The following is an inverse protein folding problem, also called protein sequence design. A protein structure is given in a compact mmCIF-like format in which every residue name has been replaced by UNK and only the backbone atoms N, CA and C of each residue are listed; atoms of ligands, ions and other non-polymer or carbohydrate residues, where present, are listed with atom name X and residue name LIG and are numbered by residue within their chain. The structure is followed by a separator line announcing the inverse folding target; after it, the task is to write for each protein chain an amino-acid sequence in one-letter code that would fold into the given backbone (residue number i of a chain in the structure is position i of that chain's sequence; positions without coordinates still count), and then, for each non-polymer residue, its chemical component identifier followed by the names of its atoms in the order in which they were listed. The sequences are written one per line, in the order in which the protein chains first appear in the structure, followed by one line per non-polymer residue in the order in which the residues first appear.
data_IF_918746822688
#
_entry.id   IF_918746822688
#
_cell.length_a   1.000
_cell.length_b   1.000
_cell.length_c   1.000
_cell.angle_alpha   90.00
_cell.angle_beta   90.00
_cell.angle_gamma   90.00
#
_symmetry.space_group_name_H-M   'P 1'
#
loop_
_entity.id
_entity.type
_entity.pdbx_description
1 polymer ?
#
# COMPACT_ATOMS: atom_id res chain seq x y z
N UNK A 1 10.20 2.96 8.58
CA UNK A 1 9.77 2.81 9.89
C UNK A 1 10.47 1.72 10.91
N UNK A 2 10.45 2.37 12.27
CA UNK A 2 11.12 1.44 12.87
C UNK A 2 9.80 0.92 13.85
N UNK A 3 9.29 -0.45 13.55
CA UNK A 3 8.62 -0.98 14.55
C UNK A 3 8.97 -0.80 16.11
N UNK A 4 8.95 0.35 16.92
CA UNK A 4 9.60 0.43 18.39
C UNK A 4 8.46 -0.21 19.20
N UNK A 5 7.61 -0.01 18.99
CA UNK A 5 6.36 -0.37 19.99
C UNK A 5 6.83 -1.42 20.34
N UNK A 6 6.26 -1.59 21.70
CA UNK A 6 7.01 -2.63 22.41
C UNK A 6 5.43 -3.74 22.14
N UNK A 7 6.24 -4.82 21.73
CA UNK A 7 5.85 -6.02 21.55
C UNK A 7 5.14 -6.33 20.41
N UNK A 8 4.98 -5.41 19.34
CA UNK A 8 4.66 -5.39 17.94
C UNK A 8 5.75 -6.42 17.15
N UNK A 9 6.66 -6.40 16.99
CA UNK A 9 7.38 -7.51 16.51
C UNK A 9 7.24 -8.85 17.48
N UNK A 10 6.88 -9.28 18.77
CA UNK A 10 6.57 -10.46 18.86
C UNK A 10 5.40 -10.98 18.54
N UNK A 11 4.52 -10.16 18.45
CA UNK A 11 3.10 -10.19 18.16
C UNK A 11 2.98 -10.58 16.79
N UNK A 12 3.28 -10.01 15.40
CA UNK A 12 4.10 -10.43 14.55
C UNK A 12 3.44 -11.97 13.84
N UNK A 13 4.28 -13.19 14.47
CA UNK A 13 3.78 -14.29 13.72
C UNK A 13 2.26 -14.64 14.32
N UNK A 14 2.13 -14.42 15.22
CA UNK A 14 0.57 -14.68 15.52
C UNK A 14 -0.51 -14.06 14.93
N UNK A 15 -0.41 -13.14 14.75
CA UNK A 15 -1.08 -12.06 13.57
C UNK A 15 -0.77 -12.96 12.57
N UNK A 16 0.35 -13.35 11.76
CA UNK A 16 -0.14 -14.13 9.94
C UNK A 16 -0.56 -15.58 10.78
N UNK A 17 -0.54 -15.99 11.71
CA UNK A 17 -0.93 -17.38 12.03
C UNK A 17 -2.61 -17.08 12.11
N UNK A 18 -3.20 -16.05 12.96
CA UNK A 18 -4.75 -15.60 12.64
C UNK A 18 -5.22 -15.15 11.55
N UNK A 19 -4.42 -14.61 10.59
CA UNK A 19 -4.98 -14.28 9.22
C UNK A 19 -5.11 -15.11 8.54
N UNK A 20 -3.91 -16.08 8.31
CA UNK A 20 -4.32 -17.47 7.52
C UNK A 20 -5.33 -18.09 7.93
N UNK A 21 -5.95 -18.30 9.42
CA UNK A 21 -6.85 -19.48 9.43
C UNK A 21 -8.30 -18.53 9.47
N UNK A 22 -8.26 -17.28 9.37
CA UNK A 22 -9.08 -16.55 8.82
C UNK A 22 -9.83 -16.37 6.82
N UNK A 23 -8.14 -16.22 6.60
CA UNK A 23 -8.64 -16.66 4.97
C UNK A 23 -9.37 -18.32 4.78
N UNK A 24 -8.60 -19.09 5.40
CA UNK A 24 -8.81 -20.34 5.84
C UNK A 24 -10.22 -21.05 5.73
N UNK A 25 -10.95 -19.96 6.76
CA UNK A 25 -12.12 -20.53 7.34
C UNK A 25 -12.86 -19.66 6.17
N UNK A 26 -13.19 -18.25 6.14
CA UNK A 26 -13.68 -17.90 5.52
C UNK A 26 -13.98 -17.83 3.54
N UNK A 27 -12.53 -18.80 3.35
CA UNK A 27 -12.79 -18.86 1.73
C UNK A 27 -13.00 -18.30 0.77
N UNK A 28 -12.00 -16.47 0.64
CA UNK A 28 -12.52 -15.72 0.11
C UNK A 28 -12.52 -15.93 -1.27
N UNK A 29 -13.21 -15.51 -2.41
CA UNK A 29 -13.16 -15.19 -4.01
C UNK A 29 -11.92 -14.54 -4.13
N UNK A 30 -11.62 -13.56 -3.40
CA UNK A 30 -10.47 -12.69 -3.68
C UNK A 30 -9.40 -11.93 -2.86
N UNK A 31 -8.27 -12.04 -2.35
CA UNK A 31 -7.82 -11.55 -1.45
C UNK A 31 -6.67 -9.63 -1.83
N UNK A 32 -7.14 -9.35 -1.52
CA UNK A 32 -6.47 -7.34 -1.32
C UNK A 32 -5.03 -7.46 0.11
N UNK A 33 -4.46 -7.41 -0.92
CA UNK A 33 -3.20 -7.05 0.06
C UNK A 33 -2.66 -5.85 -0.31
N UNK A 34 -2.85 -4.80 1.29
CA UNK A 34 -1.76 -3.47 1.33
C UNK A 34 -1.13 -3.69 2.46
N UNK A 35 0.50 -3.10 1.70
CA UNK A 35 0.94 -2.78 2.61
C UNK A 35 2.06 -1.85 2.54
N UNK A 36 2.89 -1.13 3.28
CA UNK A 36 3.50 0.14 3.12
C UNK A 36 4.55 0.10 2.15
N UNK A 37 5.54 0.66 1.72
CA UNK A 37 6.42 1.22 0.64
C UNK A 37 7.27 2.08 1.46
N UNK A 38 8.23 1.37 2.50
CA UNK A 38 9.21 1.61 2.65
C UNK A 38 10.38 0.98 3.10
N UNK A 39 11.53 1.31 2.71
CA UNK A 39 12.70 0.40 3.17
C UNK A 39 13.10 0.15 4.63
N UNK A 40 13.68 -0.80 4.65
CA UNK A 40 13.81 -1.22 6.40
C UNK A 40 15.17 -2.49 6.67
N UNK A 41 15.61 -2.73 7.55
CA UNK A 41 16.44 -3.34 8.30
C UNK A 41 16.02 -5.01 8.45
N UNK A 42 16.71 -5.45 8.32
CA UNK A 42 16.26 -7.34 9.19
C UNK A 42 16.32 -6.98 10.73
N UNK A 43 16.32 -8.39 10.92
CA UNK A 43 16.75 -8.41 12.82
C UNK A 43 18.10 -8.39 13.19
N UNK A 44 18.89 -9.22 12.15
CA UNK A 44 20.34 -8.70 12.16
C UNK A 44 21.22 -7.35 12.01
N UNK A 45 20.15 -6.42 11.40
CA UNK A 45 20.39 -4.71 11.20
C UNK A 45 21.26 -5.10 9.57
N UNK A 46 20.72 -5.76 8.74
CA UNK A 46 20.96 -5.76 7.39
C UNK A 46 19.86 -4.82 6.77
N UNK A 47 20.59 -4.12 5.75
CA UNK A 47 19.62 -2.71 4.72
C UNK A 47 18.54 -4.11 4.63
N UNK A 48 17.66 -4.19 4.17
CA UNK A 48 16.55 -4.90 3.12
C UNK A 48 15.93 -3.90 1.68
N UNK A 49 16.79 -4.34 0.21
CA UNK A 49 16.12 -3.98 -0.87
C UNK A 49 14.60 -4.09 -0.93
N UNK A 50 14.24 -3.07 -2.63
CA UNK A 50 12.72 -3.26 -2.07
C UNK A 50 12.32 -5.00 -2.66
N UNK A 51 13.28 -5.49 -3.38
CA UNK A 51 13.30 -6.72 -4.16
C UNK A 51 13.04 -7.76 -2.71
N UNK A 52 14.08 -7.56 -1.59
CA UNK A 52 13.58 -8.99 -0.19
C UNK A 52 12.56 -8.41 0.33
N UNK A 53 11.86 -7.48 0.51
CA UNK A 53 10.49 -6.81 1.02
C UNK A 53 9.32 -7.87 0.31
N UNK A 54 9.55 -7.46 -0.97
CA UNK A 54 8.53 -8.06 -1.65
C UNK A 54 8.45 -9.62 -1.78
N UNK A 55 9.61 -10.00 -1.92
CA UNK A 55 9.72 -11.60 -1.78
C UNK A 55 9.39 -12.15 -0.44
N UNK A 56 9.74 -11.35 0.57
CA UNK A 56 9.21 -11.71 1.68
C UNK A 56 7.58 -11.59 2.03
N UNK A 57 6.86 -10.50 1.47
CA UNK A 57 6.05 -10.32 1.56
C UNK A 57 4.80 -11.28 0.70
N UNK A 58 5.60 -12.54 -0.49
CA UNK A 58 5.18 -12.88 -1.08
C UNK A 58 5.05 -14.54 -0.56
N UNK A 59 6.39 -14.18 0.23
CA UNK A 59 6.21 -15.80 0.31
C UNK A 59 4.94 -15.71 1.28
N UNK A 60 4.54 -15.05 2.21
CA UNK A 60 3.56 -14.66 3.30
C UNK A 60 2.48 -14.86 2.69
N UNK A 61 2.19 -14.28 1.40
CA UNK A 61 0.90 -14.83 0.98
C UNK A 61 0.66 -15.71 -0.01
N UNK A 62 1.84 -16.39 -0.23
CA UNK A 62 1.73 -17.61 -1.27
C UNK A 62 1.33 -18.89 -0.72
N UNK A 63 1.45 -18.37 1.53
CA UNK A 63 1.17 -19.58 2.57
C UNK A 63 -0.57 -19.62 2.76
N UNK A 64 -1.28 -18.43 2.35
CA UNK A 64 -2.57 -18.51 2.58
C UNK A 64 -3.53 -19.28 1.48
N UNK A 65 -3.10 -19.93 0.49
CA UNK A 65 -3.35 -21.36 -0.48
C UNK A 65 -4.84 -20.20 -1.47
N UNK A 66 -4.04 -18.97 -1.86
CA UNK A 66 -4.87 -18.10 -3.11
C UNK A 66 -4.35 -18.04 -4.26
N UNK A 67 -3.65 -19.04 -4.59
CA UNK A 67 -3.04 -18.67 -6.44
C UNK A 67 -4.08 -18.21 -7.27
N UNK A 68 -3.43 -16.97 -7.97
CA UNK A 68 -4.05 -16.47 -8.60
C UNK A 68 -4.93 -15.64 -8.30
N UNK A 69 -5.64 -15.54 -7.22
CA UNK A 69 -6.75 -15.08 -6.13
C UNK A 69 -5.85 -13.34 -5.55
N UNK A 70 -4.92 -13.05 -5.74
CA UNK A 70 -4.28 -12.34 -3.80
C UNK A 70 -4.03 -10.51 -5.40
N UNK A 71 -4.62 -9.68 -5.19
CA UNK A 71 -3.70 -8.68 -5.35
C UNK A 71 -3.35 -7.49 -4.53
N UNK A 72 -2.22 -7.53 -4.94
CA UNK A 72 -1.20 -6.45 -4.46
C UNK A 72 -1.81 -5.08 -4.48
N UNK A 73 -2.68 -4.62 -4.01
CA UNK A 73 -2.64 -2.98 -3.83
C UNK A 73 -1.20 -2.42 -2.90
N UNK A 74 -1.07 -1.01 -4.25
CA UNK A 74 0.18 -0.54 -3.66
C UNK A 74 -0.83 0.56 -2.46
N UNK A 75 0.13 0.72 -2.31
CA UNK A 75 0.13 2.10 -0.88
C UNK A 75 0.29 4.33 -2.02
N UNK A 76 -0.77 4.37 -1.57
CA UNK A 76 -0.31 5.99 -2.04
C UNK A 76 1.41 6.35 -1.80
N UNK A 77 2.22 6.94 -2.38
CA UNK A 77 3.05 7.57 -1.98
C UNK A 77 2.98 8.56 -0.62
N UNK A 78 4.63 8.83 -0.26
CA UNK A 78 4.33 9.20 1.02
C UNK A 78 4.31 10.72 0.45
N UNK A 79 3.47 11.47 1.55
CA UNK A 79 3.16 12.94 1.47
C UNK A 79 3.87 13.62 2.09
N UNK A 80 3.67 14.89 2.60
CA UNK A 80 4.87 15.71 3.41
C UNK A 80 4.20 15.66 4.66
N UNK A 81 4.97 16.57 5.90
CA UNK A 81 4.19 17.16 7.26
C UNK A 81 3.68 18.26 6.61
N UNK A 82 2.03 18.37 6.73
CA UNK A 82 1.35 19.30 6.51
C UNK A 82 1.56 20.40 7.61
N UNK A 83 2.31 20.22 8.79
CA UNK A 83 2.43 21.75 9.64
C UNK A 83 3.76 22.23 9.57
N UNK A 84 4.89 21.22 8.18
CA UNK A 84 5.86 21.96 7.71
C UNK A 84 5.66 22.65 6.63
N UNK A 85 4.85 22.71 6.14
CA UNK A 85 4.61 23.41 4.38
C UNK A 85 2.93 24.34 4.77
N UNK A 86 2.36 24.38 5.59
CA UNK A 86 1.08 24.60 6.09
C UNK A 86 1.10 25.87 6.60
N UNK A 87 0.65 27.32 5.80
CA UNK A 87 0.92 28.43 6.66
C UNK A 87 -0.13 29.27 6.59
N UNK A 88 -0.68 30.43 6.55
CA UNK A 88 -1.97 31.42 6.75
C UNK A 88 -1.33 32.32 5.12
N UNK A 89 -0.33 31.93 4.60
CA UNK A 89 0.58 32.47 3.21
C UNK A 89 0.65 31.74 2.63
N UNK A 90 0.70 30.07 2.13
CA UNK A 90 0.93 29.16 1.55
C UNK A 90 -0.46 28.83 0.52
N UNK A 91 0.24 27.83 -0.51
CA UNK A 91 -0.87 27.54 -1.26
C UNK A 91 -0.73 25.94 -0.76
N UNK A 92 -1.81 24.85 -1.35
CA UNK A 92 -1.78 23.46 -0.96
C UNK A 92 -0.81 22.92 -1.56
N UNK A 93 -0.32 23.27 -3.06
CA UNK A 93 0.88 23.18 -3.66
C UNK A 93 1.99 23.31 -3.35
N UNK A 94 2.17 24.01 -2.49
CA UNK A 94 3.34 23.92 -1.16
C UNK A 94 3.74 22.72 -0.60
N UNK A 95 2.60 21.92 -0.37
CA UNK A 95 2.31 20.82 0.23
C UNK A 95 2.42 19.28 -0.52
N UNK A 96 2.86 19.41 -1.91
CA UNK A 96 2.51 18.40 -2.74
C UNK A 96 4.24 17.90 -2.59
N UNK A 97 4.45 16.35 -2.91
CA UNK A 97 5.39 15.79 -2.31
C UNK A 97 5.52 14.97 -4.16
N UNK A 98 6.52 14.49 -4.42
CA UNK A 98 6.83 13.39 -5.84
C UNK A 98 6.84 12.20 -4.97
N UNK A 99 6.72 11.80 -6.17
CA UNK A 99 6.71 10.17 -6.19
C UNK A 99 8.47 9.34 -6.52
N UNK A 100 8.60 9.30 -4.99
CA UNK A 100 10.26 8.95 -4.63
C UNK A 100 10.73 7.69 -5.44
N UNK A 101 11.70 7.12 -4.88
CA UNK A 101 12.61 6.79 -6.10
C UNK A 101 12.52 4.88 -5.02
N UNK A 102 12.05 4.74 -3.61
CA UNK A 102 11.94 3.77 -2.68
C UNK A 102 9.74 3.24 -3.45
N UNK A 103 9.05 4.31 -3.66
CA UNK A 103 8.42 3.92 -3.98
C UNK A 103 8.24 3.05 -5.51
N UNK A 104 8.46 3.58 -6.07
CA UNK A 104 8.80 3.19 -7.51
C UNK A 104 10.20 1.69 -7.72
N UNK A 105 10.57 1.65 -6.75
CA UNK A 105 11.49 0.31 -6.60
C UNK A 105 10.72 -0.67 -5.97
N UNK A 106 9.80 -0.45 -5.20
CA UNK A 106 8.79 -1.30 -4.39
C UNK A 106 7.06 -1.84 -5.44
N UNK A 107 7.63 -0.81 -5.98
CA UNK A 107 6.01 -0.95 -6.88
C UNK A 107 6.97 -1.81 -8.05
N UNK A 108 7.66 -1.40 -9.04
CA UNK A 108 7.98 -2.54 -10.10
C UNK A 108 8.10 -3.80 -9.19
N UNK A 109 9.06 -3.93 -8.36
CA UNK A 109 9.43 -5.23 -7.64
C UNK A 109 8.09 -6.47 -7.51
N UNK A 110 7.07 -5.35 -7.03
CA UNK A 110 5.59 -5.89 -6.06
C UNK A 110 4.75 -6.42 -7.68
N UNK A 111 4.64 -5.16 -8.95
CA UNK A 111 4.57 -5.63 -10.01
C UNK A 111 4.95 -7.03 -11.20
N UNK A 112 6.26 -7.01 -10.99
CA UNK A 112 7.03 -8.04 -11.64
C UNK A 112 6.16 -9.50 -11.19
N UNK A 113 6.53 -9.14 -9.82
CA UNK A 113 6.59 -10.78 -8.81
C UNK A 113 4.81 -11.48 -8.51
N UNK A 114 3.80 -10.34 -8.92
CA UNK A 114 2.51 -10.56 -9.36
C UNK A 114 2.45 -11.23 -10.31
N UNK A 115 2.97 -10.61 -11.47
CA UNK A 115 2.51 -11.27 -13.03
C UNK A 115 3.45 -12.86 -12.97
N UNK A 116 4.60 -12.77 -12.17
CA UNK A 116 5.20 -13.91 -12.14
C UNK A 116 4.44 -14.99 -11.49
N UNK A 117 3.56 -14.72 -10.54
CA UNK A 117 2.94 -15.58 -9.41
C UNK A 117 1.38 -15.75 -10.32
N UNK A 118 0.98 -14.70 -11.38
CA UNK A 118 -0.20 -15.08 -11.98
C UNK A 118 -1.39 -14.59 -10.59
N UNK A 119 -0.84 -14.08 -9.87
CA UNK A 119 -1.63 -12.85 -9.31
C UNK A 119 -1.84 -11.24 -9.92
N UNK A 120 -2.56 -10.70 -9.10
CA UNK A 120 -2.69 -9.15 -9.57
C UNK A 120 -1.95 -7.81 -9.31
N UNK A 121 -2.09 -6.83 -9.57
CA UNK A 121 -1.28 -5.49 -8.65
C UNK A 121 -2.06 -4.58 -9.19
N UNK A 122 -2.62 -3.60 -8.37
CA UNK A 122 -2.80 -2.24 -8.65
C UNK A 122 -2.43 -0.97 -8.17
N UNK A 123 -1.75 -0.19 -9.06
CA UNK A 123 -0.85 0.90 -9.21
C UNK A 123 -2.17 2.02 -8.12
N UNK A 124 -1.31 2.71 -7.08
CA UNK A 124 -1.99 4.10 -6.62
C UNK A 124 -1.98 5.25 -7.29
N UNK A 125 -0.90 5.34 -7.91
CA UNK A 125 -0.72 6.36 -8.80
C UNK A 125 -1.60 7.41 -9.13
N UNK A 126 -2.79 6.37 -10.14
CA UNK A 126 -3.97 7.36 -11.00
C UNK A 126 -5.04 7.41 -10.30
N UNK A 127 -5.03 7.20 -8.51
CA UNK A 127 -5.66 7.83 -7.79
C UNK A 127 -4.91 8.57 -6.40
N UNK A 128 -3.94 8.77 -6.29
CA UNK A 128 -2.96 9.77 -5.63
C UNK A 128 -2.07 10.76 -5.91
N UNK A 129 -1.80 10.62 -7.33
CA UNK A 129 -0.74 11.67 -7.98
C UNK A 129 -0.92 12.09 -9.67
N UNK A 130 -0.71 12.73 -9.66
CA UNK A 130 -0.58 13.43 -11.12
C UNK A 130 0.37 14.10 -11.56
N UNK A 131 0.98 14.05 -12.64
CA UNK A 131 2.20 14.17 -13.42
C UNK A 131 3.42 13.43 -12.53
N UNK A 132 3.50 12.69 -11.89
CA UNK A 132 4.51 12.59 -10.71
C UNK A 132 4.06 13.52 -9.29
N UNK A 133 3.51 14.53 -9.72
CA UNK A 133 2.97 15.42 -8.35
C UNK A 133 1.80 14.55 -7.98
N UNK A 134 1.95 14.40 -6.14
CA UNK A 134 1.14 13.87 -4.83
C UNK A 134 0.27 14.75 -4.64
N UNK A 135 -0.68 15.33 -4.64
CA UNK A 135 -1.02 16.45 -3.75
C UNK A 135 -1.57 16.17 -2.16
N UNK A 136 -1.19 17.17 -1.37
CA UNK A 136 -1.98 16.87 -0.03
C UNK A 136 -3.41 16.87 -0.02
N UNK A 137 -4.39 17.69 -0.93
CA UNK A 137 -5.50 17.55 -1.55
C UNK A 137 -5.53 17.07 -2.69
N UNK A 138 -6.98 16.80 -2.46
CA UNK A 138 -7.58 16.27 -3.80
C UNK A 138 -9.40 17.35 -3.49
N UNK A 139 -9.01 18.43 -4.00
CA UNK A 139 -9.91 19.39 -4.49
C UNK A 139 -9.89 20.62 -2.84
N UNK A 140 -10.67 20.36 -1.84
CA UNK A 140 -10.54 20.57 -0.86
C UNK A 140 -10.27 19.53 0.42
N UNK A 141 -10.33 18.25 -0.42
CA UNK A 141 -10.39 16.91 0.18
C UNK A 141 -9.12 16.46 0.90
N UNK A 142 -8.40 16.67 2.34
CA UNK A 142 -7.40 16.46 2.47
C UNK A 142 -6.84 14.60 2.16
N UNK A 143 -5.73 14.14 1.77
CA UNK A 143 -5.50 13.21 1.31
C UNK A 143 -5.08 12.09 2.73
N UNK A 144 -3.44 12.63 3.47
CA UNK A 144 -3.36 12.20 4.82
C UNK A 144 -3.03 12.99 5.45
N UNK A 145 -3.32 12.72 7.25
CA UNK A 145 -3.11 13.19 7.99
C UNK A 145 -1.70 13.21 8.84
N UNK A 146 -1.00 12.12 8.46
CA UNK A 146 0.57 12.26 8.34
C UNK A 146 1.07 12.38 7.38
N UNK A 147 2.78 11.97 6.58
CA UNK A 147 3.29 11.31 5.71
C UNK A 147 2.99 10.21 5.08
N UNK A 148 2.17 8.81 5.88
CA UNK A 148 1.89 8.26 5.26
C UNK A 148 0.70 7.68 5.28
N UNK A 149 -0.53 7.81 6.45
CA UNK A 149 -2.03 7.06 6.61
C UNK A 149 -2.53 8.20 5.74
N UNK A 150 -3.77 7.72 5.04
CA UNK A 150 -4.41 8.72 4.39
C UNK A 150 -6.02 9.08 5.77
N UNK A 151 -6.54 9.85 5.65
CA UNK A 151 -7.78 10.40 5.94
C UNK A 151 -8.78 9.35 5.69
N UNK A 152 -9.55 9.52 6.53
CA UNK A 152 -10.80 8.22 6.43
C UNK A 152 -11.44 8.99 5.71
N UNK A 153 -11.74 10.01 5.08
CA UNK A 153 -12.99 11.21 4.30
C UNK A 153 -12.01 10.69 2.73
N UNK A 154 -10.70 10.52 2.48
CA UNK A 154 -10.03 10.52 1.33
C UNK A 154 -10.18 9.00 1.41
N UNK A 155 -10.08 8.34 1.81
CA UNK A 155 -10.40 6.32 1.56
C UNK A 155 -11.80 6.05 1.29
N UNK A 156 -12.74 7.09 2.16
CA UNK A 156 -13.83 6.57 1.40
C UNK A 156 -14.07 7.49 0.11
N UNK A 157 -14.02 8.40 0.07
CA UNK A 157 -13.60 8.78 -1.89
C UNK A 157 -13.34 8.36 -2.72
N UNK A 158 -11.92 7.75 -2.49
CA UNK A 158 -11.47 6.47 -3.51
C UNK A 158 -11.84 5.25 -3.66
N UNK A 159 -12.74 4.89 -2.72
CA UNK A 159 -13.54 3.23 -2.70
C UNK A 159 -14.48 3.34 -4.02
N UNK A 160 -14.94 4.03 -4.49
CA UNK A 160 -15.42 3.93 -5.80
C UNK A 160 -14.76 3.88 -7.00
N UNK A 161 -13.70 3.77 -7.32
CA UNK A 161 -12.83 3.94 -7.87
C UNK A 161 -11.50 2.51 -7.96
N UNK A 162 -12.25 2.23 -6.52
CA UNK A 162 -10.93 0.82 -6.53
C UNK A 162 -11.90 -0.04 -7.02
N UNK A 163 -13.27 -0.33 -6.60
CA UNK A 163 -14.40 -1.01 -6.82
C UNK A 163 -14.08 -0.80 -8.57
N UNK A 164 -14.01 -0.07 -8.91
CA UNK A 164 -14.15 -0.28 -10.31
C UNK A 164 -12.76 -0.61 -11.53
N UNK A 165 -11.48 -0.20 -10.36
CA UNK A 165 -9.98 -0.68 -10.77
C UNK A 165 -10.13 -2.48 -10.46
N UNK A 166 -11.27 -2.96 -9.60
CA UNK A 166 -10.51 -4.00 -9.47
C UNK A 166 -12.03 -5.01 -10.47
N UNK A 167 -13.28 -4.16 -10.83
CA UNK A 167 -14.15 -4.79 -11.86
C UNK A 167 -13.37 -4.55 -13.31
N UNK A 168 -12.77 -3.95 -13.76
CA UNK A 168 -12.11 -3.81 -15.24
C UNK A 168 -11.06 -4.78 -15.24
N UNK A 169 -10.31 -5.54 -14.37
CA UNK A 169 -9.56 -6.32 -14.63
C UNK A 169 -10.04 -7.46 -14.37
N UNK A 170 -12.09 -7.91 -14.00
CA UNK A 170 -12.39 -9.08 -14.08
C UNK A 170 -12.29 -9.85 -12.84
N UNK A 171 -11.41 -9.05 -11.54
CA UNK A 171 -11.44 -9.37 -9.95
C UNK A 171 -12.67 -9.84 -9.51
N UNK A 172 -13.75 -8.94 -9.56
CA UNK A 172 -14.93 -8.78 -9.01
C UNK A 172 -16.25 -8.72 -9.81
N UNK A 173 -17.18 -8.97 -9.70
CA UNK A 173 -18.81 -8.49 -10.74
C UNK A 173 -18.80 -7.42 -10.85
N UNK A 174 -18.72 -7.10 -11.98
CA UNK A 174 -19.65 -5.77 -12.65
C UNK A 174 -21.38 -5.74 -11.87
N UNK A 175 -21.49 -5.24 -10.88
CA UNK A 175 -22.72 -4.39 -9.92
C UNK A 175 -23.76 -4.37 -10.62
#
# INVERSE_FOLDING_TARGET
MQNDGDGIMAACPQCKEFVRALIAADQPSLLVVSNVFTLGRSTEGTDLSAQDLVTAAQAETATYGMPGRVVYLAPPPQGVNLGACYSQVSSPAACAAAVDDTWIAMWEATAAAAAASGDHAIDALPFSCWEGICPAFAGTLPTKYDQTHLTVPYAEHIAPYLTWALQSQGLIANG
#
